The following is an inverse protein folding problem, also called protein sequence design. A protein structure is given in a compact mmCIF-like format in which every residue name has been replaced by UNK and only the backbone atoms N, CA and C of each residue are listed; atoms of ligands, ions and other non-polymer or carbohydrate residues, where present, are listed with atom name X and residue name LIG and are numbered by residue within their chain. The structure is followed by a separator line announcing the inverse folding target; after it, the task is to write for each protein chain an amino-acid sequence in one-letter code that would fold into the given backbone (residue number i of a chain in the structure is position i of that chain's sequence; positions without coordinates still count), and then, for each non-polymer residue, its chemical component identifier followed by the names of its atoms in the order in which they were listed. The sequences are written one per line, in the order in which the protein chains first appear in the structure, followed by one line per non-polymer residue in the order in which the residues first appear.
data_IF_144585410579
#
_entry.id   IF_144585410579
#
_cell.length_a   1.000
_cell.length_b   1.000
_cell.length_c   1.000
_cell.angle_alpha   90.00
_cell.angle_beta   90.00
_cell.angle_gamma   90.00
#
_symmetry.space_group_name_H-M   'P 1'
#
loop_
_entity.id
_entity.type
_entity.pdbx_description
1 polymer ?
#
# COMPACT_ATOMS: atom_id res chain seq x y z
N UNK A 1 -51.59 -81.39 26.84
CA UNK A 1 -52.08 -82.18 28.30
C UNK A 1 -51.56 -81.25 29.17
N UNK A 2 -52.48 -81.40 29.99
CA UNK A 2 -52.70 -80.46 30.92
C UNK A 2 -52.34 -78.46 31.58
N UNK A 3 -53.61 -78.29 31.86
CA UNK A 3 -53.76 -77.22 32.82
C UNK A 3 -52.70 -76.53 34.07
N UNK A 4 -52.68 -75.61 34.32
CA UNK A 4 -52.97 -75.15 35.93
C UNK A 4 -52.11 -73.84 36.49
N UNK A 5 -51.98 -72.90 36.62
CA UNK A 5 -51.81 -72.55 38.54
C UNK A 5 -51.18 -70.73 37.86
N UNK A 6 -51.72 -69.66 38.13
CA UNK A 6 -51.93 -68.40 38.86
C UNK A 6 -51.01 -68.39 40.15
N UNK A 7 -50.22 -67.44 40.47
CA UNK A 7 -50.08 -66.71 41.94
C UNK A 7 -49.53 -65.23 41.24
N UNK A 8 -50.22 -64.57 42.22
CA UNK A 8 -49.86 -62.83 41.98
C UNK A 8 -48.49 -62.95 43.23
N UNK A 9 -47.91 -61.80 43.27
CA UNK A 9 -46.95 -61.36 44.40
C UNK A 9 -46.51 -59.99 43.39
N UNK A 10 -46.28 -59.04 44.78
CA UNK A 10 -46.37 -57.41 44.80
C UNK A 10 -45.60 -56.49 44.67
N UNK A 11 -46.25 -55.66 44.21
CA UNK A 11 -45.74 -53.93 44.09
C UNK A 11 -44.83 -53.32 45.51
N UNK A 12 -43.61 -53.70 44.71
CA UNK A 12 -42.58 -52.94 45.81
C UNK A 12 -42.08 -51.47 45.31
N UNK A 13 -42.54 -50.42 45.97
CA UNK A 13 -42.43 -48.82 45.63
C UNK A 13 -40.62 -48.57 46.18
N UNK A 14 -39.52 -48.91 45.40
CA UNK A 14 -38.61 -47.94 46.12
C UNK A 14 -38.25 -46.96 45.33
N UNK A 15 -38.34 -45.93 46.57
CA UNK A 15 -38.17 -44.62 47.20
C UNK A 15 -36.40 -44.53 46.92
N UNK A 16 -35.64 -43.99 45.77
CA UNK A 16 -34.98 -43.66 45.07
C UNK A 16 -34.59 -41.99 46.19
N UNK A 17 -33.77 -42.43 47.28
CA UNK A 17 -32.90 -40.65 47.62
C UNK A 17 -32.38 -40.62 46.96
N UNK A 18 -32.71 -38.94 46.20
CA UNK A 18 -31.02 -38.24 45.24
C UNK A 18 -30.46 -37.55 46.37
N UNK A 19 -29.16 -37.63 45.87
CA UNK A 19 -28.40 -36.98 46.59
C UNK A 19 -28.61 -35.49 45.45
N UNK A 20 -28.90 -34.01 46.88
CA UNK A 20 -28.46 -33.03 46.67
C UNK A 20 -27.18 -32.68 46.34
N UNK A 21 -26.57 -32.86 45.08
CA UNK A 21 -25.20 -32.52 44.78
C UNK A 21 -25.08 -30.88 44.62
N UNK A 22 -25.37 -29.81 45.54
CA UNK A 22 -24.99 -28.68 45.38
C UNK A 22 -23.94 -28.23 44.41
N UNK A 23 -24.82 -27.97 42.90
CA UNK A 23 -23.97 -27.65 42.00
C UNK A 23 -23.44 -26.39 42.50
N UNK A 24 -21.76 -25.86 43.18
CA UNK A 24 -21.49 -24.81 43.08
C UNK A 24 -21.59 -24.20 41.36
N UNK A 25 -22.23 -23.04 40.98
CA UNK A 25 -22.44 -22.62 39.90
C UNK A 25 -20.69 -22.04 39.86
N UNK A 26 -19.71 -22.46 39.08
CA UNK A 26 -18.59 -21.81 38.66
C UNK A 26 -19.11 -21.05 37.63
N UNK A 27 -19.25 -19.35 37.83
CA UNK A 27 -19.04 -18.65 36.52
C UNK A 27 -17.91 -18.90 35.85
N UNK A 28 -18.62 -19.72 34.67
CA UNK A 28 -17.01 -19.40 33.24
C UNK A 28 -16.91 -17.96 33.32
N UNK A 29 -15.83 -17.17 33.62
CA UNK A 29 -15.19 -15.57 33.47
C UNK A 29 -15.74 -15.42 32.15
N UNK A 30 -16.35 -14.38 31.78
CA UNK A 30 -17.18 -13.90 31.02
C UNK A 30 -16.09 -13.25 29.85
N UNK A 31 -15.96 -14.19 29.36
CA UNK A 31 -15.42 -13.91 27.93
C UNK A 31 -15.29 -12.41 27.34
N UNK A 32 -14.08 -12.22 27.68
CA UNK A 32 -14.04 -11.04 26.65
C UNK A 32 -14.70 -10.31 25.32
N UNK A 33 -15.79 -9.54 25.10
CA UNK A 33 -16.43 -9.38 24.03
C UNK A 33 -15.76 -8.19 22.89
N UNK A 34 -14.60 -7.89 22.55
CA UNK A 34 -14.47 -6.99 21.44
C UNK A 34 -15.45 -6.73 20.53
N UNK A 35 -15.83 -4.85 21.08
CA UNK A 35 -17.04 -4.30 20.18
C UNK A 35 -16.38 -4.13 19.02
N UNK A 36 -17.22 -4.53 17.50
CA UNK A 36 -17.30 -4.78 16.47
C UNK A 36 -17.46 -3.79 15.35
N UNK A 37 -18.57 -2.70 16.57
CA UNK A 37 -18.82 -1.43 16.14
C UNK A 37 -18.61 -0.13 15.18
N UNK A 38 -16.90 -0.28 14.80
CA UNK A 38 -16.24 0.26 14.30
C UNK A 38 -16.14 1.28 15.51
N UNK A 39 -15.87 1.14 16.51
CA UNK A 39 -15.55 2.08 17.36
C UNK A 39 -14.22 1.66 17.80
N UNK A 40 -13.21 2.89 18.45
CA UNK A 40 -11.47 2.35 18.82
C UNK A 40 -11.92 1.94 20.09
N UNK A 41 -11.33 0.68 20.00
CA UNK A 41 -11.31 0.00 21.77
C UNK A 41 -10.12 0.11 22.53
N UNK A 42 -10.49 0.55 24.26
CA UNK A 42 -9.37 0.81 24.87
C UNK A 42 -9.05 -0.35 25.26
N UNK A 43 -7.99 -0.79 25.42
CA UNK A 43 -7.21 -1.65 26.37
C UNK A 43 -6.41 -1.52 27.40
N UNK A 44 -6.21 -2.50 28.13
CA UNK A 44 -4.94 -2.63 29.29
C UNK A 44 -4.68 -4.13 29.76
N UNK A 45 -4.26 -3.89 30.62
CA UNK A 45 -3.68 -4.97 30.59
C UNK A 45 -4.09 -6.51 30.93
N UNK A 46 -5.51 -6.13 31.41
CA UNK A 46 -6.46 -7.26 31.66
C UNK A 46 -7.26 -7.57 30.67
N UNK A 47 -7.45 -6.76 29.85
CA UNK A 47 -8.24 -7.57 28.35
C UNK A 47 -7.16 -7.58 27.04
N UNK A 48 -6.00 -7.62 26.92
CA UNK A 48 -4.85 -7.47 25.75
C UNK A 48 -5.02 -8.24 24.72
N UNK A 49 -4.32 -9.57 25.87
CA UNK A 49 -4.71 -10.67 25.21
C UNK A 49 -5.79 -11.41 24.95
N UNK A 50 -6.55 -11.15 25.97
CA UNK A 50 -7.88 -11.81 24.96
C UNK A 50 -8.81 -11.52 23.91
N UNK A 51 -7.93 -9.97 23.65
CA UNK A 51 -8.48 -8.90 22.71
C UNK A 51 -7.68 -9.41 21.52
N UNK A 52 -6.40 -9.53 21.43
CA UNK A 52 -5.62 -10.30 20.33
C UNK A 52 -6.20 -11.57 20.10
N UNK A 53 -6.57 -12.30 21.09
CA UNK A 53 -6.65 -13.54 20.77
C UNK A 53 -8.35 -13.74 19.96
N UNK A 54 -9.16 -12.72 20.38
CA UNK A 54 -10.90 -12.37 19.72
C UNK A 54 -11.26 -12.40 18.49
N UNK A 55 -10.26 -11.95 17.56
CA UNK A 55 -10.09 -11.19 16.13
C UNK A 55 -8.75 -11.53 15.51
N UNK A 56 -8.95 -12.08 14.42
CA UNK A 56 -8.26 -12.58 13.40
C UNK A 56 -7.08 -10.62 12.89
N UNK A 57 -7.93 -10.48 12.69
CA UNK A 57 -7.38 -9.06 12.63
C UNK A 57 -7.11 -7.63 14.05
N UNK A 58 -6.20 -7.25 14.44
CA UNK A 58 -6.46 -5.75 15.49
C UNK A 58 -5.07 -4.84 15.38
N UNK A 59 -5.52 -3.52 14.73
CA UNK A 59 -4.67 -2.99 14.46
C UNK A 59 -4.58 -1.80 16.25
N UNK A 60 -3.44 -1.78 16.76
CA UNK A 60 -3.43 -1.68 17.97
C UNK A 60 -2.56 0.45 18.08
N UNK A 61 -2.62 1.09 18.65
CA UNK A 61 -2.05 2.56 18.97
C UNK A 61 -1.33 2.09 20.17
N UNK A 62 -0.07 2.13 20.47
CA UNK A 62 0.19 2.52 21.95
C UNK A 62 0.87 3.53 22.06
N UNK A 63 0.06 4.27 22.76
CA UNK A 63 -0.35 6.03 23.07
C UNK A 63 0.15 6.28 24.18
N UNK A 64 0.79 7.58 24.81
CA UNK A 64 0.61 8.75 25.90
C UNK A 64 -0.15 9.49 25.87
N UNK A 65 -0.83 9.74 27.48
CA UNK A 65 -1.48 10.80 27.02
C UNK A 65 -1.05 12.31 26.94
N UNK A 66 0.02 12.13 26.95
CA UNK A 66 1.08 13.86 26.91
C UNK A 66 1.35 14.02 25.73
N UNK A 67 1.66 12.92 24.95
CA UNK A 67 1.96 12.54 23.69
C UNK A 67 1.36 13.66 22.45
N UNK A 68 1.78 14.80 21.87
CA UNK A 68 0.98 15.36 21.09
C UNK A 68 1.07 15.09 19.64
N UNK A 69 1.74 13.49 19.12
CA UNK A 69 1.75 13.43 18.01
C UNK A 69 0.69 11.96 17.96
N UNK A 70 0.40 11.33 19.63
CA UNK A 70 -1.01 10.58 19.85
C UNK A 70 -2.00 11.34 19.60
N UNK A 71 -1.88 12.59 20.40
CA UNK A 71 -3.28 13.64 20.15
C UNK A 71 -3.77 13.65 18.39
N UNK A 72 -3.14 13.96 17.61
CA UNK A 72 -2.74 14.17 16.36
C UNK A 72 -3.88 13.39 15.65
N UNK A 73 -3.13 11.67 15.97
CA UNK A 73 -3.64 10.54 15.38
C UNK A 73 -4.90 10.32 16.04
N UNK A 74 -5.40 10.03 17.38
CA UNK A 74 -6.64 9.58 17.49
C UNK A 74 -7.66 9.78 16.58
N UNK A 75 -8.00 11.03 16.71
CA UNK A 75 -8.97 11.76 15.64
C UNK A 75 -8.95 10.51 14.15
N UNK A 76 -7.94 10.18 13.47
CA UNK A 76 -7.44 9.47 12.31
C UNK A 76 -7.95 8.15 12.23
N UNK A 77 -7.84 7.72 13.61
CA UNK A 77 -7.93 6.48 14.44
C UNK A 77 -9.71 6.00 14.28
N UNK A 78 -10.16 7.15 15.26
CA UNK A 78 -11.71 6.88 15.18
C UNK A 78 -12.36 7.22 13.42
N UNK A 79 -11.85 8.04 12.80
CA UNK A 79 -11.93 8.32 11.25
C UNK A 79 -11.95 6.41 10.70
N UNK A 80 -10.76 6.22 10.80
CA UNK A 80 -10.89 5.00 9.76
C UNK A 80 -11.45 3.85 10.51
N UNK A 81 -11.28 3.53 11.95
CA UNK A 81 -12.32 2.19 12.84
C UNK A 81 -13.77 1.68 11.93
N UNK A 82 -14.60 2.72 11.98
CA UNK A 82 -15.50 2.25 11.11
C UNK A 82 -15.30 1.60 9.33
N UNK A 83 -14.53 2.48 9.08
CA UNK A 83 -14.59 2.02 7.97
C UNK A 83 -13.80 0.18 7.57
N UNK A 84 -12.51 0.47 8.85
CA UNK A 84 -12.18 -0.78 8.40
C UNK A 84 -12.82 -1.85 9.34
N UNK A 85 -14.01 -1.91 10.08
CA UNK A 85 -14.82 -2.81 10.58
C UNK A 85 -15.81 -3.45 9.69
N UNK A 86 -16.05 -2.62 8.61
CA UNK A 86 -16.86 -2.87 7.41
C UNK A 86 -16.27 -3.13 6.41
N UNK A 87 -15.04 -3.57 6.50
CA UNK A 87 -14.63 -4.49 5.06
C UNK A 87 -14.74 -6.03 5.41
N UNK A 88 -14.97 -6.70 4.20
CA UNK A 88 -14.78 -8.04 3.89
C UNK A 88 -14.34 -8.86 4.39
N UNK A 89 -13.17 -8.33 5.10
CA UNK A 89 -12.10 -8.68 5.80
C UNK A 89 -11.67 -7.93 7.20
N UNK A 90 -12.49 -7.86 8.25
CA UNK A 90 -12.97 -6.90 9.07
C UNK A 90 -11.68 -6.47 9.93
N UNK A 91 -10.98 -5.23 9.85
CA UNK A 91 -9.97 -4.72 11.12
C UNK A 91 -10.47 -4.55 12.22
N UNK A 92 -10.05 -4.75 13.41
CA UNK A 92 -10.49 -3.66 14.61
C UNK A 92 -9.44 -2.54 15.05
N UNK A 93 -9.63 -1.58 15.20
CA UNK A 93 -9.19 -0.74 15.89
C UNK A 93 -9.00 -0.33 17.43
N UNK A 94 -8.19 -0.68 17.94
CA UNK A 94 -7.69 -0.35 19.46
C UNK A 94 -6.34 0.66 19.64
N UNK A 95 -6.61 0.91 21.11
CA UNK A 95 -5.34 1.55 21.49
C UNK A 95 -5.10 1.05 22.92
N UNK A 96 -3.61 1.47 23.36
CA UNK A 96 -3.43 1.11 24.40
C UNK A 96 -2.34 1.79 25.38
N UNK A 97 -2.94 2.47 26.34
CA UNK A 97 -1.77 3.42 27.06
C UNK A 97 -0.95 2.57 27.89
N UNK A 98 0.73 2.68 26.92
CA UNK A 98 1.73 2.00 27.29
C UNK A 98 2.82 2.62 28.67
N UNK A 99 2.52 4.15 28.74
CA UNK A 99 2.80 4.74 29.32
C UNK A 99 2.58 4.15 30.99
N UNK A 100 1.43 4.17 30.78
CA UNK A 100 0.78 2.93 31.86
C UNK A 100 1.02 1.92 32.07
N UNK A 101 0.40 1.53 31.17
CA UNK A 101 1.11 -0.16 31.39
C UNK A 101 2.51 -0.93 30.50
N UNK A 102 3.31 -0.61 31.41
CA UNK A 102 4.59 -0.37 30.99
C UNK A 102 5.29 -1.76 30.50
N UNK A 103 4.23 -3.42 31.20
CA UNK A 103 4.17 -4.53 31.03
C UNK A 103 4.22 -5.08 29.66
N UNK A 104 3.16 -4.09 28.78
CA UNK A 104 2.81 -4.65 27.63
C UNK A 104 3.90 -3.40 26.48
N UNK A 105 4.29 -2.44 27.38
CA UNK A 105 4.98 -1.65 26.69
C UNK A 105 6.53 -2.52 26.31
N UNK A 106 6.80 -3.39 27.35
CA UNK A 106 8.25 -3.81 27.64
C UNK A 106 8.18 -5.24 26.26
N UNK A 107 6.72 -5.76 26.01
CA UNK A 107 6.47 -7.22 25.32
C UNK A 107 6.91 -6.59 24.29
N UNK A 108 5.92 -5.74 23.68
CA UNK A 108 5.92 -5.46 22.35
C UNK A 108 7.06 -4.47 21.85
N UNK A 109 8.17 -4.56 22.71
CA UNK A 109 9.36 -3.66 22.31
C UNK A 109 8.70 -1.90 21.58
N UNK A 110 7.83 -1.52 22.71
CA UNK A 110 7.70 0.09 22.08
C UNK A 110 8.44 0.98 22.83
N UNK A 111 9.71 1.73 21.79
CA UNK A 111 10.54 2.40 22.52
C UNK A 111 9.62 4.01 22.40
N UNK A 112 9.01 4.25 21.84
CA UNK A 112 8.86 6.07 21.27
C UNK A 112 6.89 5.74 20.98
N UNK A 113 6.60 6.61 20.94
CA UNK A 113 4.71 7.33 21.03
C UNK A 113 4.71 8.19 19.89
N UNK A 114 3.48 7.84 19.23
CA UNK A 114 2.68 6.43 19.05
C UNK A 114 3.70 5.60 18.27
N UNK A 115 3.37 3.94 18.91
CA UNK A 115 3.90 3.00 18.12
C UNK A 115 2.99 2.13 17.49
N UNK A 116 2.42 2.39 16.60
CA UNK A 116 1.30 1.56 15.42
C UNK A 116 1.50 -0.23 15.11
N UNK A 117 0.63 -0.96 15.57
CA UNK A 117 0.86 -2.92 15.59
C UNK A 117 -0.33 -3.03 14.86
N UNK A 118 -0.10 -3.84 14.05
CA UNK A 118 -1.07 -5.34 13.16
C UNK A 118 -0.91 -6.74 14.06
N UNK A 119 -2.01 -6.44 14.92
CA UNK A 119 -1.42 -8.24 14.87
C UNK A 119 -2.31 -8.92 14.03
N UNK A 120 -1.56 -10.00 13.48
CA UNK A 120 -2.13 -10.73 12.31
C UNK A 120 -2.01 -12.35 12.85
N UNK A 121 -3.58 -12.61 13.12
CA UNK A 121 -3.90 -13.63 14.05
C UNK A 121 -2.73 -14.01 15.20
N UNK A 122 -2.93 -12.94 15.81
CA UNK A 122 -1.51 -12.94 16.92
C UNK A 122 -0.53 -12.71 16.86
N UNK A 123 0.08 -12.57 15.51
CA UNK A 123 1.47 -12.02 15.50
C UNK A 123 1.32 -10.38 15.23
N UNK A 124 2.52 -9.76 15.95
CA UNK A 124 2.49 -8.30 15.89
C UNK A 124 2.99 -8.41 14.97
N UNK A 125 3.25 -7.20 14.29
CA UNK A 125 3.91 -6.44 12.86
C UNK A 125 3.89 -4.67 13.24
N UNK A 126 5.03 -4.25 13.22
CA UNK A 126 4.89 -2.89 13.34
C UNK A 126 4.48 -2.01 11.96
N UNK A 127 4.03 -1.26 12.45
CA UNK A 127 3.04 -0.27 10.83
C UNK A 127 4.02 1.10 10.67
N UNK A 128 4.41 0.59 9.90
CA UNK A 128 5.44 1.98 9.85
C UNK A 128 4.44 3.32 8.51
N UNK A 129 3.25 2.88 8.09
CA UNK A 129 3.02 3.66 7.21
C UNK A 129 2.11 5.10 7.28
N UNK A 130 1.11 5.59 6.27
CA UNK A 130 0.71 6.29 6.73
C UNK A 130 -0.61 6.53 7.92
N UNK A 131 -0.54 7.82 8.28
CA UNK A 131 -1.03 8.11 9.56
C UNK A 131 -2.14 8.87 9.37
N UNK A 132 -2.69 8.99 8.13
CA UNK A 132 -4.10 9.68 7.94
C UNK A 132 -5.13 8.73 7.61
N UNK A 133 -6.37 8.99 7.39
CA UNK A 133 -7.67 8.39 8.03
C UNK A 133 -7.47 6.97 6.81
N UNK A 134 -7.80 7.62 5.69
CA UNK A 134 -7.80 7.24 4.01
C UNK A 134 -6.78 6.74 3.49
N UNK A 135 -5.54 6.92 3.62
CA UNK A 135 -4.33 6.08 3.76
C UNK A 135 -3.66 5.08 4.26
N UNK A 136 -4.40 5.22 5.49
CA UNK A 136 -4.44 4.19 6.59
C UNK A 136 -5.10 3.13 6.54
N UNK A 137 -6.32 3.26 5.83
CA UNK A 137 -7.22 2.04 5.73
C UNK A 137 -6.81 1.36 4.43
N UNK A 138 -6.44 2.42 3.34
CA UNK A 138 -6.05 1.28 2.31
C UNK A 138 -4.69 0.49 2.44
N UNK A 139 -4.36 1.01 3.35
CA UNK A 139 -2.42 0.34 3.76
C UNK A 139 -2.96 -1.04 4.36
N UNK A 140 -3.91 -0.53 5.39
CA UNK A 140 -4.01 -2.20 6.36
C UNK A 140 -4.92 -2.67 5.92
N UNK A 141 -6.00 -2.67 5.01
CA UNK A 141 -6.78 -3.14 3.87
C UNK A 141 -5.63 -4.19 3.04
N UNK A 142 -5.08 -3.65 2.18
CA UNK A 142 -3.95 -4.37 1.13
C UNK A 142 -3.15 -5.40 2.02
N UNK A 143 -2.80 -5.07 3.48
CA UNK A 143 -2.00 -5.30 4.24
C UNK A 143 -2.59 -7.31 4.69
N UNK A 144 -3.82 -6.91 5.18
CA UNK A 144 -4.47 -8.12 5.57
C UNK A 144 -5.52 -9.18 4.50
N UNK A 145 -5.44 -8.51 3.48
CA UNK A 145 -6.22 -9.17 2.12
C UNK A 145 -5.10 -10.48 1.85
N UNK A 146 -6.20 -11.61 1.23
CA UNK A 146 -5.84 -12.88 0.66
C UNK A 146 -4.41 -12.38 -0.35
N UNK A 147 -3.47 -13.25 -0.81
CA UNK A 147 -2.62 -12.80 -1.76
C UNK A 147 -3.29 -12.58 -3.11
N UNK A 148 -4.57 -13.93 -3.13
CA UNK A 148 -5.30 -13.64 -4.47
C UNK A 148 -6.85 -13.82 -3.41
N UNK A 149 -8.02 -12.78 -3.65
CA UNK A 149 -9.14 -12.55 -3.65
C UNK A 149 -9.78 -13.79 -4.39
N UNK A 150 -11.04 -14.69 -3.67
CA UNK A 150 -11.88 -15.37 -4.69
C UNK A 150 -12.78 -14.68 -4.69
N UNK A 151 -13.82 -14.84 -5.91
CA UNK A 151 -14.76 -13.72 -6.66
C UNK A 151 -16.08 -14.81 -6.70
N UNK A 152 -17.12 -14.98 -6.24
CA UNK A 152 -17.91 -15.93 -6.69
C UNK A 152 -19.21 -15.45 -7.16
N UNK A 153 -19.22 -14.23 -7.44
CA UNK A 153 -20.31 -13.10 -8.34
C UNK A 153 -20.29 -11.89 -8.72
N UNK A 154 -20.77 -11.50 -9.71
CA UNK A 154 -20.68 -9.70 -10.23
C UNK A 154 -20.65 -8.60 -8.85
N UNK A 155 -21.80 -8.95 -8.18
CA UNK A 155 -21.39 -8.41 -6.56
C UNK A 155 -20.23 -8.36 -5.95
N UNK A 156 -19.56 -9.53 -5.57
CA UNK A 156 -17.66 -9.46 -5.27
C UNK A 156 -17.35 -9.06 -6.15
N UNK A 157 -17.46 -9.17 -7.24
CA UNK A 157 -16.59 -7.90 -8.26
C UNK A 157 -16.46 -7.10 -8.20
N UNK A 158 -17.64 -6.10 -8.02
CA UNK A 158 -17.87 -4.62 -7.80
C UNK A 158 -17.76 -4.26 -7.01
N UNK A 159 -18.09 -5.04 -6.04
CA UNK A 159 -17.21 -4.71 -4.15
C UNK A 159 -16.03 -4.91 -4.23
N UNK A 160 -15.30 -5.91 -5.07
CA UNK A 160 -14.00 -6.05 -4.83
C UNK A 160 -12.85 -4.63 -5.38
N UNK A 161 -13.51 -4.45 -6.64
CA UNK A 161 -13.36 -3.30 -7.00
C UNK A 161 -13.02 -1.92 -6.40
N UNK A 162 -14.66 -1.48 -5.68
CA UNK A 162 -14.74 -0.08 -5.49
C UNK A 162 -14.03 -0.21 -3.98
N UNK A 163 -13.48 -1.70 -3.07
CA UNK A 163 -12.92 -1.54 -1.91
C UNK A 163 -11.71 -1.22 -2.61
N UNK A 164 -11.34 -1.80 -3.64
CA UNK A 164 -9.44 -1.95 -3.83
C UNK A 164 -8.81 -0.27 -4.12
N UNK A 165 -10.05 0.38 -4.12
CA UNK A 165 -10.14 1.80 -4.40
C UNK A 165 -8.56 2.05 -6.04
N UNK A 166 -8.23 3.41 -5.86
CA UNK A 166 -7.31 3.96 -6.62
C UNK A 166 -6.06 4.06 -6.06
N UNK A 167 -5.65 3.15 -5.10
CA UNK A 167 -3.87 3.18 -4.61
C UNK A 167 -3.23 2.09 -5.35
N UNK A 168 -3.64 1.05 -6.44
CA UNK A 168 -2.87 -0.06 -6.74
C UNK A 168 -4.00 0.11 -8.29
N UNK A 169 -3.09 -0.84 -8.86
CA UNK A 169 -3.44 -1.67 -9.77
C UNK A 169 -4.23 -3.15 -9.54
N UNK A 170 -5.05 -3.53 -10.16
CA UNK A 170 -5.83 -4.58 -9.92
C UNK A 170 -5.92 -5.46 -11.37
N UNK A 171 -6.12 -6.90 -10.94
CA UNK A 171 -5.95 -8.10 -11.83
C UNK A 171 -6.55 -9.24 -11.43
N UNK A 172 -8.21 -9.43 -11.74
CA UNK A 172 -8.74 -10.00 -12.30
C UNK A 172 -8.73 -11.07 -13.01
N UNK A 173 -8.90 -12.49 -12.85
CA UNK A 173 -9.18 -13.83 -13.23
C UNK A 173 -10.13 -14.20 -13.55
N UNK A 174 -10.80 -13.99 -14.81
CA UNK A 174 -11.95 -14.57 -15.13
C UNK A 174 -11.76 -15.69 -15.76
N UNK A 175 -12.23 -17.32 -15.08
CA UNK A 175 -12.38 -18.78 -15.51
C UNK A 175 -10.45 -18.92 -15.41
N UNK A 176 -9.92 -18.53 -14.26
CA UNK A 176 -8.35 -18.21 -14.27
C UNK A 176 -8.24 -19.42 -12.88
N UNK A 177 -7.16 -20.11 -12.76
CA UNK A 177 -7.17 -20.91 -11.30
C UNK A 177 -6.04 -20.23 -10.65
N UNK A 178 -6.98 -20.21 -9.51
CA UNK A 178 -6.01 -19.04 -7.74
C UNK A 178 -4.76 -19.63 -7.94
N UNK A 179 -3.64 -21.25 -8.44
CA UNK A 179 -2.60 -21.45 -7.66
C UNK A 179 -1.86 -20.92 -9.47
N UNK A 180 -2.30 -20.34 -10.60
CA UNK A 180 -1.73 -19.87 -11.74
C UNK A 180 -1.56 -18.42 -11.43
N UNK A 181 -1.89 -17.53 -10.90
CA UNK A 181 -1.84 -16.35 -9.85
C UNK A 181 -1.08 -16.57 -8.58
N UNK A 182 -1.22 -17.04 -7.73
CA UNK A 182 -0.66 -17.45 -6.20
C UNK A 182 0.38 -16.55 -5.88
N UNK A 183 1.28 -16.69 -6.90
CA UNK A 183 2.73 -16.63 -6.36
C UNK A 183 3.12 -15.26 -6.74
N UNK A 184 2.33 -14.31 -8.21
CA UNK A 184 2.20 -13.03 -8.24
C UNK A 184 1.28 -12.85 -7.05
N UNK A 185 0.09 -12.76 -6.82
CA UNK A 185 -0.01 -12.45 -5.48
C UNK A 185 0.69 -12.19 -4.33
N UNK A 186 0.96 -12.94 -4.04
CA UNK A 186 2.18 -13.19 -3.01
C UNK A 186 3.71 -12.07 -3.39
N UNK A 187 3.82 -12.28 -4.36
CA UNK A 187 5.28 -11.56 -4.80
C UNK A 187 4.80 -9.86 -5.06
N UNK A 188 3.67 -9.24 -5.55
CA UNK A 188 3.28 -8.15 -5.49
C UNK A 188 2.28 -7.37 -4.31
N UNK A 189 1.96 -8.09 -3.51
CA UNK A 189 1.04 -8.22 -2.25
C UNK A 189 0.82 -6.27 -1.97
N UNK A 190 1.79 -5.92 -2.28
CA UNK A 190 2.62 -4.58 -1.54
C UNK A 190 2.14 -3.35 -3.35
N UNK A 191 2.01 -3.80 -3.57
CA UNK A 191 1.81 -3.41 -5.41
C UNK A 191 1.04 -3.49 -6.32
N UNK A 192 0.06 -4.37 -5.84
CA UNK A 192 -1.29 -4.37 -6.68
C UNK A 192 -2.39 -5.49 -6.28
N UNK A 193 -3.17 -5.76 -6.68
CA UNK A 193 -4.25 -6.38 -5.91
C UNK A 193 -4.78 -7.78 -7.11
N UNK A 194 -4.94 -8.90 -6.44
CA UNK A 194 -4.99 -10.05 -7.46
C UNK A 194 -6.33 -10.79 -6.69
N UNK A 195 -6.99 -11.52 -7.37
CA UNK A 195 -8.39 -11.90 -7.47
C UNK A 195 -8.80 -13.12 -8.33
N UNK A 196 -9.59 -14.18 -8.49
CA UNK A 196 -10.02 -14.58 -9.30
C UNK A 196 -11.48 -14.45 -9.53
N UNK A 197 -12.43 -14.42 -10.21
CA UNK A 197 -13.57 -14.32 -10.45
C UNK A 197 -14.21 -16.42 -10.97
N UNK A 198 -15.03 -16.85 -10.08
CA UNK A 198 -15.42 -18.45 -10.29
C UNK A 198 -16.83 -18.28 -11.00
N UNK A 199 -17.60 -17.28 -10.82
CA UNK A 199 -18.92 -17.23 -11.41
C UNK A 199 -18.95 -15.24 -11.19
N UNK A 200 -19.35 -15.20 -12.98
CA UNK A 200 -19.79 -13.85 -13.24
C UNK A 200 -20.32 -14.32 -14.53
N UNK A 201 -21.43 -13.10 -15.11
CA UNK A 201 -21.97 -12.79 -16.55
C UNK A 201 -21.75 -12.08 -17.20
N UNK A 202 -21.89 -12.35 -18.70
CA UNK A 202 -21.89 -11.85 -19.37
C UNK A 202 -21.74 -10.01 -20.14
N UNK A 203 -22.64 -9.87 -19.24
CA UNK A 203 -22.47 -8.08 -18.80
C UNK A 203 -21.17 -7.75 -18.24
N UNK A 204 -21.00 -8.74 -17.36
CA UNK A 204 -19.06 -8.11 -16.92
C UNK A 204 -17.84 -8.43 -17.81
N UNK A 205 -18.48 -9.67 -18.54
CA UNK A 205 -17.50 -9.66 -20.27
C UNK A 205 -17.40 -8.34 -21.07
N UNK A 206 -18.32 -7.68 -21.17
CA UNK A 206 -18.91 -6.55 -21.73
C UNK A 206 -17.65 -5.24 -21.09
N UNK A 207 -18.75 -5.10 -19.41
CA UNK A 207 -17.76 -4.48 -19.18
C UNK A 207 -16.69 -4.20 -19.21
N UNK A 208 -16.31 -4.98 -18.61
CA UNK A 208 -14.24 -5.16 -19.03
C UNK A 208 -13.26 -5.91 -20.32
N UNK A 209 -14.31 -5.54 -21.34
CA UNK A 209 -13.89 -6.04 -22.65
C UNK A 209 -13.03 -6.92 -22.80
N UNK A 210 -13.95 -8.35 -22.56
CA UNK A 210 -13.18 -9.80 -22.72
C UNK A 210 -14.33 -10.22 -23.35
N UNK A 211 -13.85 -11.36 -24.10
CA UNK A 211 -14.65 -12.21 -24.97
C UNK A 211 -14.35 -13.63 -24.79
N UNK A 212 -13.40 -14.02 -24.01
CA UNK A 212 -13.31 -15.32 -24.37
C UNK A 212 -12.00 -15.78 -22.95
N UNK A 213 -12.17 -17.04 -22.28
CA UNK A 213 -11.61 -17.13 -20.97
C UNK A 213 -11.16 -18.44 -21.59
N UNK A 214 -9.42 -18.58 -20.42
CA UNK A 214 -9.24 -18.02 -19.28
C UNK A 214 -8.59 -16.57 -19.76
N UNK A 215 -9.12 -15.54 -18.68
CA UNK A 215 -8.83 -13.84 -19.26
C UNK A 215 -8.49 -13.55 -18.02
N UNK A 216 -6.56 -12.72 -17.87
CA UNK A 216 -6.53 -11.64 -16.87
C UNK A 216 -6.89 -10.71 -17.26
N UNK A 217 -7.79 -9.42 -16.75
CA UNK A 217 -8.02 -8.13 -16.72
C UNK A 217 -7.35 -7.67 -15.53
N UNK A 218 -6.31 -6.69 -16.32
CA UNK A 218 -5.89 -5.40 -15.44
C UNK A 218 -6.63 -4.57 -15.37
N UNK A 219 -6.72 -3.94 -14.22
CA UNK A 219 -7.19 -2.22 -14.24
C UNK A 219 -6.22 -1.63 -13.52
N UNK A 220 -5.96 -0.50 -13.66
CA UNK A 220 -5.05 1.16 -12.98
C UNK A 220 -6.49 2.12 -12.43
N UNK A 221 -7.06 2.11 -11.63
CA UNK A 221 -8.03 2.85 -11.57
C UNK A 221 -7.74 4.59 -11.67
N UNK A 222 -5.98 4.65 -10.78
CA UNK A 222 -5.76 6.02 -11.12
C UNK A 222 -5.59 6.79 -12.37
N UNK A 223 -4.82 5.72 -13.30
CA UNK A 223 -5.21 6.32 -15.02
C UNK A 223 -6.33 6.08 -15.51
N UNK A 224 -7.09 5.58 -14.90
CA UNK A 224 -8.55 4.81 -16.06
C UNK A 224 -7.40 3.70 -17.24
N UNK A 225 -7.08 2.98 -16.78
CA UNK A 225 -6.25 2.11 -18.21
C UNK A 225 -6.80 0.73 -17.14
N UNK A 226 -7.12 -0.12 -18.44
CA UNK A 226 -7.64 -1.47 -18.53
C UNK A 226 -7.07 -2.16 -20.09
N UNK A 227 -6.55 -3.62 -19.40
CA UNK A 227 -5.49 -4.33 -20.58
C UNK A 227 -6.17 -6.04 -19.71
N UNK A 228 -6.53 -6.70 -21.14
CA UNK A 228 -6.80 -8.10 -21.08
C UNK A 228 -5.92 -8.67 -21.72
N UNK A 229 -5.01 -10.33 -20.89
CA UNK A 229 -4.22 -11.03 -21.14
C UNK A 229 -5.35 -12.49 -21.15
N UNK A 230 -5.20 -12.74 -22.38
CA UNK A 230 -5.60 -14.47 -22.78
C UNK A 230 -5.17 -15.88 -22.62
N UNK A 231 -3.50 -15.73 -22.20
CA UNK A 231 -2.48 -16.39 -21.74
C UNK A 231 -1.39 -16.73 -22.99
N UNK A 232 -0.33 -17.42 -22.94
CA UNK A 232 -0.61 -18.70 -21.84
C UNK A 232 -0.45 -18.12 -20.62
N UNK A 233 -0.80 -18.25 -19.56
CA UNK A 233 -0.96 -18.78 -17.69
C UNK A 233 -0.02 -18.93 -17.44
N UNK A 234 1.38 -19.09 -17.98
CA UNK A 234 2.73 -20.17 -17.38
C UNK A 234 3.73 -19.38 -18.38
N UNK A 235 4.99 -19.58 -17.60
CA UNK A 235 6.35 -19.35 -18.31
C UNK A 235 6.48 -17.44 -18.01
N UNK A 236 6.89 -16.76 -19.04
CA UNK A 236 7.25 -15.42 -19.07
C UNK A 236 6.17 -14.69 -19.37
N UNK A 237 5.57 -15.17 -20.52
CA UNK A 237 4.20 -14.21 -20.93
C UNK A 237 3.54 -13.38 -20.02
N UNK A 238 3.12 -14.51 -18.58
CA UNK A 238 2.16 -13.79 -17.68
C UNK A 238 2.92 -12.71 -16.79
N UNK A 239 4.57 -13.18 -16.27
CA UNK A 239 5.06 -12.19 -15.63
C UNK A 239 5.48 -11.25 -16.45
N UNK A 240 5.29 -10.94 -18.04
CA UNK A 240 5.80 -9.15 -18.42
C UNK A 240 4.58 -8.82 -18.60
N UNK A 241 3.56 -9.26 -18.87
CA UNK A 241 1.74 -8.96 -18.81
C UNK A 241 1.66 -8.63 -17.40
N UNK A 242 2.00 -9.05 -15.74
CA UNK A 242 1.66 -8.65 -15.13
C UNK A 242 2.75 -7.18 -14.63
N UNK A 243 3.99 -7.17 -14.81
CA UNK A 243 4.92 -6.25 -14.77
C UNK A 243 4.52 -4.65 -15.46
N UNK A 244 4.32 -5.50 -16.94
CA UNK A 244 4.08 -4.17 -17.86
C UNK A 244 3.05 -3.27 -17.21
N UNK A 245 1.85 -4.58 -16.71
CA UNK A 245 0.43 -4.14 -16.37
C UNK A 245 -0.05 -3.57 -14.61
N UNK A 246 1.73 -3.18 -13.91
CA UNK A 246 1.39 -3.00 -13.02
C UNK A 246 2.09 -1.36 -12.97
N UNK A 247 2.36 -0.76 -14.35
CA UNK A 247 2.77 0.81 -15.03
C UNK A 247 1.66 0.98 -15.30
N UNK A 248 1.24 2.35 -15.25
CA UNK A 248 0.75 3.17 -16.26
C UNK A 248 1.28 2.93 -17.97
N UNK A 249 0.62 2.79 -18.70
CA UNK A 249 0.94 2.69 -20.21
C UNK A 249 1.94 4.26 -20.39
N UNK A 250 1.83 5.06 -20.14
CA UNK A 250 2.48 6.54 -20.41
C UNK A 250 3.08 6.56 -18.69
N UNK A 251 4.31 6.54 -18.19
CA UNK A 251 4.27 6.54 -16.93
C UNK A 251 4.97 7.70 -16.38
N UNK A 252 3.84 8.93 -15.62
CA UNK A 252 4.08 9.93 -14.87
C UNK A 252 5.25 10.11 -13.80
N UNK A 253 6.18 10.70 -14.54
CA UNK A 253 8.01 10.12 -13.62
C UNK A 253 7.71 10.95 -12.38
N UNK A 254 7.50 10.28 -10.92
CA UNK A 254 7.40 10.58 -9.56
C UNK A 254 8.23 9.80 -8.85
N UNK A 255 8.23 9.98 -7.20
CA UNK A 255 8.95 9.61 -6.27
C UNK A 255 8.66 7.96 -6.57
N UNK A 256 7.53 7.80 -6.69
CA UNK A 256 6.81 6.15 -6.65
C UNK A 256 7.05 5.82 -7.81
N UNK A 257 6.51 6.09 -9.38
CA UNK A 257 7.00 5.39 -10.28
C UNK A 257 8.72 5.15 -10.42
N UNK A 258 9.21 6.36 -10.30
CA UNK A 258 10.48 5.83 -10.32
C UNK A 258 11.27 4.71 -9.90
N UNK A 259 10.77 4.40 -8.28
CA UNK A 259 10.56 3.10 -7.36
C UNK A 259 10.02 2.14 -8.21
N UNK A 260 9.17 2.25 -8.65
CA UNK A 260 8.70 0.81 -9.74
C UNK A 260 9.78 0.53 -10.78
N UNK A 261 9.94 1.42 -11.68
CA UNK A 261 10.60 1.52 -12.51
C UNK A 261 11.83 1.21 -12.23
N UNK A 262 12.44 0.97 -11.55
CA UNK A 262 13.88 0.19 -10.95
C UNK A 262 14.17 -1.41 -10.89
N UNK A 263 12.68 -1.86 -10.68
CA UNK A 263 11.95 -3.65 -10.97
C UNK A 263 12.72 -3.82 -12.62
N UNK A 264 12.11 -2.60 -13.36
CA UNK A 264 11.58 -3.15 -14.63
C UNK A 264 12.97 -2.94 -15.58
N UNK A 265 13.20 -3.97 -16.99
CA UNK A 265 14.25 -4.22 -16.95
C UNK A 265 14.67 -3.17 -18.44
N UNK A 266 12.65 -2.98 -18.67
CA UNK A 266 13.27 -2.21 -19.97
C UNK A 266 13.33 -0.44 -20.04
N UNK A 267 14.67 0.30 -20.77
CA UNK A 267 14.78 1.58 -21.10
C UNK A 267 13.09 2.66 -21.18
N UNK A 268 13.69 3.71 -20.73
CA UNK A 268 12.21 4.60 -20.17
C UNK A 268 12.82 5.33 -21.87
N UNK A 269 11.40 5.54 -22.43
CA UNK A 269 11.88 6.92 -22.99
C UNK A 269 11.12 8.07 -22.75
N UNK A 270 11.97 9.00 -22.53
CA UNK A 270 11.39 10.08 -21.26
C UNK A 270 10.82 11.29 -22.56
N UNK A 271 9.91 11.66 -21.90
CA UNK A 271 9.69 13.18 -22.72
C UNK A 271 9.61 14.19 -21.13
N UNK A 272 10.72 14.89 -21.02
CA UNK A 272 10.68 15.91 -20.30
C UNK A 272 9.90 17.53 -21.38
N UNK A 273 9.51 18.36 -20.42
CA UNK A 273 8.15 18.96 -20.68
C UNK A 273 8.27 20.22 -19.71
N UNK A 274 7.78 21.31 -19.85
CA UNK A 274 8.01 22.44 -19.63
C UNK A 274 6.88 22.09 -17.97
N UNK A 275 5.58 22.00 -18.36
CA UNK A 275 4.77 21.45 -17.45
C UNK A 275 3.93 20.51 -17.78
N UNK A 276 3.66 19.20 -17.29
CA UNK A 276 2.72 18.19 -17.80
C UNK A 276 1.66 18.06 -17.54
N UNK A 277 1.11 19.08 -16.79
CA UNK A 277 -0.31 19.58 -16.80
C UNK A 277 -0.75 20.49 -17.81
N UNK A 278 -0.25 21.17 -18.47
CA UNK A 278 -0.80 21.86 -20.10
C UNK A 278 -1.54 20.95 -20.89
N UNK A 279 -2.71 22.16 -21.56
CA UNK A 279 -2.96 21.34 -22.68
C UNK A 279 -2.15 20.34 -23.78
N UNK A 280 -1.08 21.32 -24.16
CA UNK A 280 -0.13 20.74 -25.36
C UNK A 280 0.84 19.48 -24.61
N UNK A 281 1.19 19.64 -23.74
CA UNK A 281 1.50 18.52 -22.81
C UNK A 281 0.38 17.36 -22.98
N UNK A 282 -0.40 18.02 -22.60
CA UNK A 282 -1.94 16.37 -22.36
C UNK A 282 -2.14 15.82 -23.76
N UNK A 283 -1.92 16.63 -25.36
CA UNK A 283 -1.85 16.29 -26.42
C UNK A 283 -0.85 15.41 -26.91
N UNK A 284 0.61 15.50 -26.23
CA UNK A 284 1.45 15.18 -26.63
C UNK A 284 1.67 13.95 -25.97
N UNK A 285 1.53 13.82 -24.69
CA UNK A 285 1.02 12.53 -23.35
C UNK A 285 0.53 10.92 -24.64
N UNK A 286 -0.67 11.59 -24.98
CA UNK A 286 -1.75 10.47 -26.10
C UNK A 286 -0.93 10.39 -26.94
N UNK A 287 -0.42 10.87 -27.79
CA UNK A 287 1.20 10.80 -28.33
C UNK A 287 1.98 9.54 -28.31
N UNK A 288 2.71 9.90 -27.04
CA UNK A 288 3.42 8.83 -26.24
C UNK A 288 2.89 7.81 -25.86
N UNK A 289 1.26 7.82 -25.45
CA UNK A 289 0.24 6.27 -25.45
C UNK A 289 0.17 5.94 -26.19
N UNK A 290 -0.11 6.16 -27.47
CA UNK A 290 -0.13 5.56 -29.07
C UNK A 290 1.13 4.82 -29.27
N UNK A 291 2.27 6.02 -28.68
CA UNK A 291 3.92 4.97 -28.84
C UNK A 291 4.33 3.68 -28.24
N UNK A 292 3.33 4.12 -26.85
CA UNK A 292 3.94 3.45 -25.73
C UNK A 292 3.15 1.59 -26.11
N UNK A 293 1.83 1.52 -26.59
CA UNK A 293 1.12 0.69 -26.99
C UNK A 293 1.68 -0.17 -28.09
N UNK A 294 2.64 0.47 -29.32
CA UNK A 294 3.34 0.16 -30.39
C UNK A 294 4.63 -0.57 -30.10
N UNK A 295 5.34 -0.44 -28.63
CA UNK A 295 6.88 -0.36 -28.35
C UNK A 295 6.99 -0.98 -27.20
N UNK A 296 6.39 -2.45 -26.70
CA UNK A 296 6.65 -2.96 -25.77
C UNK A 296 7.81 -3.25 -24.59
N UNK A 297 8.80 -3.43 -25.71
CA UNK A 297 10.38 -3.32 -25.46
C UNK A 297 11.22 -2.18 -24.69
N UNK A 298 9.78 -0.90 -24.62
CA UNK A 298 10.30 0.41 -24.16
C UNK A 298 8.80 0.86 -22.91
N UNK A 299 9.51 1.57 -22.19
CA UNK A 299 8.48 1.82 -21.42
C UNK A 299 8.78 3.73 -21.68
N UNK A 300 7.38 4.22 -21.70
CA UNK A 300 7.16 5.60 -22.10
C UNK A 300 7.05 6.65 -20.26
N UNK A 301 7.72 7.48 -20.87
CA UNK A 301 7.47 8.21 -19.50
C UNK A 301 7.14 9.84 -19.88
N UNK A 302 6.36 10.58 -19.07
CA UNK A 302 6.78 12.05 -18.71
C UNK A 302 6.76 12.98 -17.30
N UNK A 303 7.41 13.60 -17.52
CA UNK A 303 7.83 14.88 -16.39
C UNK A 303 8.03 16.07 -17.02
N UNK A 304 7.59 16.83 -15.90
CA UNK A 304 7.34 18.75 -16.64
C UNK A 304 8.10 18.90 -14.99
N UNK A 305 9.00 20.10 -15.92
CA UNK A 305 9.94 20.93 -14.90
C UNK A 305 9.59 21.39 -13.96
N UNK A 306 8.04 22.33 -14.24
CA UNK A 306 7.24 22.53 -13.12
C UNK A 306 7.23 21.76 -11.45
N UNK A 307 6.73 20.09 -12.35
CA UNK A 307 6.52 19.23 -11.27
C UNK A 307 7.52 18.49 -10.61
N UNK A 308 8.75 18.50 -11.21
CA UNK A 308 9.89 17.95 -10.47
C UNK A 308 11.83 18.38 -10.96
N UNK A 309 11.90 19.66 -11.04
CA UNK A 309 12.81 20.88 -11.69
C UNK A 309 13.98 19.79 -11.14
N UNK A 310 14.08 19.42 -10.05
CA UNK A 310 15.34 18.46 -9.28
C UNK A 310 15.23 17.43 -10.03
N UNK A 311 14.69 16.60 -10.83
CA UNK A 311 15.08 15.35 -11.58
C UNK A 311 14.99 15.79 -12.62
N UNK A 312 14.52 17.09 -13.46
CA UNK A 312 14.81 17.21 -14.71
C UNK A 312 16.18 18.13 -15.24
N UNK A 313 16.60 18.44 -13.94
CA UNK A 313 18.27 19.33 -14.07
C UNK A 313 18.74 17.98 -15.05
N UNK A 314 19.56 16.86 -15.04
CA UNK A 314 20.04 16.68 -15.77
C UNK A 314 19.58 16.39 -17.43
N UNK A 315 18.41 16.39 -17.91
CA UNK A 315 18.11 16.19 -19.18
C UNK A 315 17.82 17.53 -19.47
N UNK A 316 17.42 18.69 -19.23
CA UNK A 316 17.34 20.25 -19.27
C UNK A 316 18.41 21.00 -18.67
N UNK A 317 19.04 21.90 -19.86
CA UNK A 317 19.61 23.05 -19.31
C UNK A 317 18.69 24.25 -19.39
N UNK A 318 18.61 24.83 -17.91
CA UNK A 318 17.29 26.08 -18.19
C UNK A 318 17.90 27.14 -18.59
N UNK A 319 19.24 27.39 -19.18
CA UNK A 319 19.56 28.54 -19.80
C UNK A 319 19.56 28.29 -21.64
N UNK A 320 19.41 27.18 -21.88
CA UNK A 320 19.54 26.61 -23.30
C UNK A 320 18.58 25.94 -23.76
N UNK A 321 17.77 24.87 -23.19
CA UNK A 321 17.22 23.90 -23.82
C UNK A 321 15.93 23.63 -24.34
N UNK A 322 15.62 23.50 -25.51
CA UNK A 322 14.45 23.90 -26.43
C UNK A 322 13.61 22.34 -25.49
N UNK A 323 12.17 23.07 -25.18
CA UNK A 323 11.28 21.53 -24.48
C UNK A 323 9.98 21.43 -25.40
N UNK A 324 9.02 20.60 -25.51
CA UNK A 324 9.60 18.74 -25.36
C UNK A 324 10.35 19.03 -25.53
N UNK A 325 11.57 17.78 -24.98
CA UNK A 325 12.54 16.73 -25.58
C UNK A 325 12.51 15.00 -24.68
N UNK A 326 13.01 14.54 -25.70
CA UNK A 326 12.98 12.99 -25.50
C UNK A 326 14.33 12.63 -25.01
N UNK A 327 14.64 11.82 -24.32
CA UNK A 327 15.76 11.24 -24.10
C UNK A 327 15.24 9.61 -23.71
N UNK A 328 16.69 9.20 -24.12
CA UNK A 328 15.90 7.30 -23.67
C UNK A 328 16.79 7.13 -22.18
N UNK A 329 16.46 6.85 -21.12
CA UNK A 329 17.15 6.54 -19.60
C UNK A 329 17.35 5.33 -19.67
N UNK A 330 18.66 4.89 -19.11
CA UNK A 330 18.65 3.34 -18.42
C UNK A 330 17.70 3.43 -16.79
N UNK A 331 17.60 4.47 -16.51
CA UNK A 331 17.19 4.06 -14.71
C UNK A 331 18.32 4.30 -13.46
N UNK A 332 19.59 4.54 -14.43
CA UNK A 332 20.82 4.99 -13.94
C UNK A 332 21.43 6.54 -13.99
N UNK A 333 22.63 6.46 -13.72
CA UNK A 333 22.93 7.97 -14.21
C UNK A 333 23.36 8.39 -15.74
N UNK A 334 22.96 7.67 -16.05
CA UNK A 334 23.57 7.69 -17.80
C UNK A 334 21.83 7.96 -18.65
N UNK A 335 21.73 8.28 -19.71
CA UNK A 335 20.61 7.97 -20.65
C UNK A 335 21.28 8.89 -22.12
N UNK A 336 20.40 8.39 -23.05
CA UNK A 336 21.01 8.19 -24.61
C UNK A 336 19.89 9.33 -25.13
N UNK A 337 20.58 10.25 -25.73
CA UNK A 337 20.01 11.47 -26.63
C UNK A 337 19.74 11.03 -28.17
N UNK A 338 18.85 11.01 -29.27
CA UNK A 338 19.24 10.78 -30.20
C UNK A 338 19.07 12.07 -30.84
N UNK A 339 20.39 12.22 -32.02
CA UNK A 339 21.31 13.24 -32.73
C UNK A 339 20.23 13.85 -33.44
N UNK A 340 20.11 15.31 -33.23
CA UNK A 340 19.09 16.27 -34.07
C UNK A 340 17.53 15.67 -34.01
N UNK A 341 16.75 14.53 -33.26
CA UNK A 341 15.84 14.41 -32.79
C UNK A 341 15.47 14.18 -31.38
N UNK A 342 16.09 15.50 -30.53
CA UNK A 342 15.77 15.18 -29.26
C UNK A 342 14.83 16.28 -29.12
N UNK A 343 15.01 17.30 -29.63
CA UNK A 343 13.75 18.64 -29.37
C UNK A 343 12.22 18.10 -30.25
N UNK A 344 11.32 18.12 -29.59
CA UNK A 344 9.69 17.97 -30.58
C UNK A 344 9.59 19.19 -30.70
N UNK A 345 9.79 19.81 -32.04
CA UNK A 345 8.59 20.95 -32.94
C UNK A 345 7.53 20.72 -32.88
N UNK A 346 6.74 21.99 -32.26
CA UNK A 346 5.32 21.72 -32.82
C UNK A 346 4.42 21.54 -34.55
N UNK A 347 3.42 20.46 -33.98
CA UNK A 347 3.18 20.07 -35.38
C UNK A 347 2.80 18.39 -34.97
N UNK A 348 3.70 17.77 -35.89
CA UNK A 348 3.30 15.79 -36.19
C UNK A 348 3.86 15.06 -34.86
N UNK A 349 3.72 15.43 -33.75
CA UNK A 349 4.91 14.58 -32.60
C UNK A 349 4.75 13.58 -33.32
N UNK A 350 3.69 12.84 -33.79
CA UNK A 350 3.30 11.21 -33.80
C UNK A 350 5.00 10.91 -34.86
N UNK A 351 4.24 11.92 -36.07
CA UNK A 351 6.15 11.18 -36.80
C UNK A 351 7.21 11.05 -36.24
N UNK A 352 7.22 12.19 -35.39
CA UNK A 352 8.93 12.81 -34.98
C UNK A 352 8.99 11.36 -33.62
N UNK A 353 8.19 11.35 -33.25
CA UNK A 353 8.67 10.02 -31.91
C UNK A 353 8.64 8.94 -32.77
N UNK A 354 8.53 8.58 -33.95
CA UNK A 354 8.47 7.27 -34.98
C UNK A 354 10.07 7.36 -35.33
N UNK A 355 10.48 8.89 -35.89
CA UNK A 355 11.96 9.05 -36.36
C UNK A 355 12.97 8.78 -35.54
N UNK A 356 12.60 9.49 -34.09
CA UNK A 356 13.35 9.02 -32.81
C UNK A 356 13.41 7.52 -32.47
N UNK A 357 12.23 7.09 -32.43
CA UNK A 357 12.74 5.34 -31.99
C UNK A 357 13.57 4.54 -32.86
N UNK A 358 13.11 4.72 -34.48
CA UNK A 358 13.93 4.31 -35.70
C UNK A 358 15.80 4.50 -35.46
N UNK A 359 15.80 5.94 -35.46
CA UNK A 359 16.89 6.27 -34.74
C UNK A 359 18.02 5.37 -33.27
N UNK A 360 17.04 5.42 -32.29
CA UNK A 360 17.58 5.20 -31.67
C UNK A 360 17.68 3.55 -31.75
N UNK A 361 16.88 2.97 -32.43
CA UNK A 361 17.27 1.40 -32.73
C UNK A 361 18.33 1.16 -33.78
N UNK A 362 18.83 2.42 -34.20
CA UNK A 362 19.40 2.01 -35.42
C UNK A 362 21.01 2.55 -34.72
N UNK A 363 20.69 2.60 -33.10
CA UNK A 363 22.22 3.12 -32.24
C UNK A 363 22.83 4.41 -32.62
N UNK A 364 21.83 5.22 -33.32
CA UNK A 364 22.01 6.89 -33.74
C UNK A 364 22.26 7.94 -32.34
N UNK A 365 22.78 7.62 -31.21
CA UNK A 365 22.78 7.84 -29.98
C UNK A 365 24.05 8.32 -29.59
N UNK A 366 23.78 9.64 -28.60
CA UNK A 366 24.75 9.90 -27.85
C UNK A 366 24.76 9.82 -26.29
N UNK A 367 25.27 9.11 -25.70
CA UNK A 367 25.60 8.63 -24.52
C UNK A 367 26.27 9.55 -23.65
N UNK A 368 25.42 9.89 -22.67
CA UNK A 368 25.48 10.91 -21.68
C UNK A 368 25.03 10.74 -20.15
N UNK A 369 26.52 11.20 -18.83
CA UNK A 369 26.38 11.14 -18.14
C UNK A 369 25.55 12.08 -17.34
N UNK A 370 24.80 11.86 -16.02
CA UNK A 370 24.45 13.25 -15.14
C UNK A 370 25.62 13.81 -14.43
N UNK A 371 25.58 15.32 -14.73
CA UNK A 371 26.39 15.83 -14.01
C UNK A 371 26.57 15.44 -12.29
N UNK A 372 28.14 15.65 -11.71
CA UNK A 372 28.26 15.73 -10.11
C UNK A 372 26.97 15.48 -8.85
N UNK A 373 25.73 16.13 -9.43
CA UNK A 373 24.88 16.85 -8.55
C UNK A 373 23.36 15.97 -9.06
N UNK A 374 23.41 15.28 -9.57
CA UNK A 374 22.40 13.77 -9.63
C UNK A 374 21.98 13.75 -8.46
N UNK A 375 21.01 13.35 -7.34
CA UNK A 375 20.68 12.99 -6.40
C UNK A 375 20.42 11.53 -6.55
N UNK A 376 21.40 10.71 -6.21
CA UNK A 376 20.80 9.03 -6.06
C UNK A 376 19.87 9.32 -5.19
N UNK A 377 18.64 8.05 -5.77
CA UNK A 377 17.21 8.12 -4.13
C UNK A 377 18.10 7.81 -3.03
N UNK A 378 18.90 7.28 -2.87
CA UNK A 378 19.64 7.37 -1.72
C UNK A 378 20.37 8.61 -1.34
N UNK A 379 20.70 9.53 -2.16
CA UNK A 379 21.62 10.52 -1.85
C UNK A 379 20.19 11.60 -0.93
N UNK A 380 19.23 11.82 -1.79
CA UNK A 380 18.01 12.16 -0.75
C UNK A 380 17.66 11.90 0.40
N UNK A 381 17.14 10.64 0.74
CA UNK A 381 17.04 10.41 2.02
C UNK A 381 18.40 10.62 3.02
N UNK A 382 19.56 10.86 2.32
CA UNK A 382 21.09 11.16 3.19
C UNK A 382 21.00 12.44 3.15
N UNK A 383 20.27 13.20 2.24
CA UNK A 383 20.25 14.82 2.90
C UNK A 383 19.04 15.33 3.28
N UNK A 384 17.93 14.48 4.06
CA UNK A 384 17.19 14.49 4.73
C UNK A 384 17.76 14.63 6.25
N UNK A 385 18.37 13.06 6.51
CA UNK A 385 18.96 12.90 6.75
C UNK A 385 20.11 13.48 7.88
N UNK A 386 20.35 14.46 7.34
CA UNK A 386 21.57 15.18 7.31
C UNK A 386 20.68 16.81 7.58
N UNK A 387 19.93 17.03 7.01
CA UNK A 387 18.99 18.12 7.25
C UNK A 387 18.34 18.24 8.26
N UNK A 388 17.85 16.80 9.08
CA UNK A 388 17.07 16.63 9.96
C UNK A 388 18.27 16.18 11.39
N UNK A 389 19.43 15.56 11.16
CA UNK A 389 20.84 16.03 12.47
C UNK A 389 21.28 17.90 12.24
N UNK A 390 21.29 18.27 11.53
CA UNK A 390 21.49 19.87 11.79
C UNK A 390 20.54 19.95 12.79
N UNK A 391 19.25 20.05 12.04
CA UNK A 391 17.85 20.42 12.90
C UNK A 391 18.21 20.46 14.27
N UNK A 392 17.96 18.49 14.27
CA UNK A 392 18.67 18.26 16.10
C UNK A 392 19.48 18.90 16.92
N UNK A 393 20.78 19.12 15.87
CA UNK A 393 22.13 19.36 16.28
C UNK A 393 21.46 21.44 16.78
N UNK A 394 20.73 21.71 15.98
CA UNK A 394 20.56 23.51 16.69
C UNK A 394 19.42 23.47 17.44
N UNK A 395 18.91 22.56 17.79
CA UNK A 395 17.76 22.09 18.62
C UNK A 395 18.57 21.82 20.11
N UNK A 396 20.14 21.00 20.04
CA UNK A 396 20.11 20.78 21.39
C UNK A 396 21.39 21.93 21.59
N UNK A 397 21.77 22.16 21.26
CA UNK A 397 22.71 23.85 21.26
C UNK A 397 21.80 24.66 21.75
N UNK A 398 20.63 25.04 21.20
CA UNK A 398 19.61 25.71 21.83
C UNK A 398 19.54 26.17 23.00
N UNK A 399 18.78 24.28 23.46
CA UNK A 399 18.52 23.84 25.01
C UNK A 399 20.21 23.92 25.96
N UNK A 400 21.11 23.54 25.03
CA UNK A 400 22.60 23.94 25.96
C UNK A 400 22.84 25.22 26.33
N UNK A 401 22.00 26.36 25.88
CA UNK A 401 22.22 27.89 25.68
C UNK A 401 21.33 28.44 26.70
N UNK A 402 20.44 27.43 27.21
CA UNK A 402 19.97 28.14 28.54
C UNK A 402 19.98 28.06 29.89
N UNK A 403 21.18 27.04 30.40
CA UNK A 403 22.05 27.01 31.67
C UNK A 403 23.17 27.78 32.26
N UNK A 404 22.84 29.31 32.17
CA UNK A 404 23.76 30.08 32.45
C UNK A 404 22.80 31.30 33.05
N UNK A 405 22.52 31.15 34.35
CA UNK A 405 22.09 32.05 35.40
C UNK A 405 23.14 32.74 35.59
N UNK A 406 23.07 33.55 36.04
CA UNK A 406 24.06 35.28 36.50
C UNK A 406 23.77 34.64 37.63
N UNK A 407 24.67 34.03 38.70
CA UNK A 407 24.70 34.62 39.96
C UNK A 407 24.99 36.01 40.64
N UNK A 408 24.20 36.68 41.00
CA UNK A 408 24.42 38.12 41.99
C UNK A 408 24.69 37.57 43.52
N UNK A 409 25.86 38.59 43.57
CA UNK A 409 26.25 38.28 45.30
C UNK A 409 25.30 39.26 46.05
N UNK A 410 25.28 38.45 47.43
CA UNK A 410 24.04 39.13 48.19
C UNK A 410 24.94 39.79 49.27
N UNK A 411 25.31 41.08 48.81
CA UNK A 411 25.18 41.94 50.32
C UNK A 411 24.52 42.08 51.47
N UNK A 412 25.53 41.38 52.22
CA UNK A 412 24.98 41.49 53.79
C UNK A 412 24.93 43.20 54.48
N UNK A 413 24.16 43.48 54.98
CA UNK A 413 24.37 44.67 55.71
C UNK A 413 24.40 44.28 57.25
N UNK A 414 25.23 45.00 57.93
CA UNK A 414 25.09 44.86 59.51
C UNK A 414 25.08 46.78 59.67
N UNK A 415 23.97 46.93 59.97
CA UNK A 415 23.49 47.54 61.56
C UNK A 415 22.09 48.29 61.37
#
# INVERSE_FOLDING_TARGET
MAVDKQRLLPLFVLALVTPACLASGGEEPARFQIPRDGSVVELDEGNFEAAVAAVDFLFVDFHAPWCGHCKRLSPQLDEAAPVLAGLSTPIVVAKVNAEKYKKLRSKYGVDGFPTLMLFDHGVPTEYTGSRKAGQLVESLRKLVAPDVSVLTSDAAIKSFVQEAGVGFPLFIGFGVDESSIAEYGARYKKKAWFSTAKDFSEDLMAVYDFDKIPALVSLNPKYNEQSVFYGPFEGTFLEDFIRQSLLPITVPINAETVKMLKDDDRKVVLAVLQDDSDETSMRLIKVLRSAANANHDLVFGYVGVNQWEEFTEPFHDSKSSQLPKLVVWDKDEEYEVVEGLENLEEGDHGSQISRFLEAYRAGRTIKKTFGRRFPTLLGVNALYILLLLVAVLVVLMFFSGQGKEVRQPTRAHQE
#
